data_IF_397614534930
#
_entry.id   IF_397614534930
#
_cell.length_a   1.000
_cell.length_b   1.000
_cell.length_c   1.000
_cell.angle_alpha   90.00
_cell.angle_beta   90.00
_cell.angle_gamma   90.00
#
_symmetry.space_group_name_H-M   'P 1'
#
loop_
_entity.id
_entity.type
_entity.pdbx_description
1 polymer ?
#
# COMPACT_ATOMS: atom_id res chain seq x y z
N UNK A 1 16.15 -2.85 14.61
CA UNK A 1 16.52 -1.30 13.80
C UNK A 1 17.40 -1.44 13.19
N UNK A 2 18.87 -1.80 13.57
CA UNK A 2 19.86 -1.87 12.52
C UNK A 2 19.40 -3.00 11.21
N UNK A 3 19.04 -4.43 10.89
CA UNK A 3 18.59 -5.47 10.01
C UNK A 3 17.93 -4.77 9.43
N UNK A 4 16.81 -4.04 10.15
CA UNK A 4 15.42 -3.39 9.09
C UNK A 4 15.86 -2.04 8.38
N UNK A 5 16.99 -1.24 9.09
CA UNK A 5 17.37 -0.44 8.14
C UNK A 5 18.93 -0.86 6.80
N UNK A 6 19.72 -2.18 7.23
CA UNK A 6 20.16 -2.34 6.24
C UNK A 6 19.30 -3.21 5.10
N UNK A 7 18.35 -3.85 5.48
CA UNK A 7 17.52 -3.94 4.12
C UNK A 7 16.58 -3.00 3.41
N UNK A 8 16.43 -1.56 4.07
CA UNK A 8 15.70 -0.53 3.38
C UNK A 8 16.61 0.57 3.08
N UNK A 9 17.66 0.40 3.66
CA UNK A 9 19.35 2.00 3.30
C UNK A 9 20.32 1.10 1.91
N UNK A 10 20.39 0.02 1.94
CA UNK A 10 21.47 -0.65 1.23
C UNK A 10 23.26 -0.63 2.10
N UNK A 11 22.93 -0.20 3.26
CA UNK A 11 24.22 0.10 4.26
C UNK A 11 24.68 -1.50 4.61
N UNK A 12 25.83 -1.70 3.88
CA UNK A 12 25.80 -2.67 3.57
C UNK A 12 28.01 -2.76 5.09
N UNK A 13 26.94 -3.09 6.00
CA UNK A 13 28.18 -2.85 7.55
C UNK A 13 27.85 -3.92 8.08
N UNK A 14 28.85 -4.66 8.26
CA UNK A 14 29.77 -6.15 9.04
C UNK A 14 28.91 -5.95 10.16
N UNK A 15 27.72 -6.48 11.38
CA UNK A 15 27.58 -6.00 12.27
C UNK A 15 28.17 -7.29 13.13
N UNK A 16 29.51 -6.49 13.63
CA UNK A 16 30.32 -7.77 14.37
C UNK A 16 29.46 -8.56 15.51
N UNK A 17 29.45 -9.54 16.24
CA UNK A 17 29.21 -10.57 16.90
C UNK A 17 27.57 -11.16 16.69
N UNK A 18 27.21 -10.87 15.33
CA UNK A 18 25.76 -11.06 15.16
C UNK A 18 25.64 -12.45 15.14
N UNK A 19 26.96 -13.54 14.48
CA UNK A 19 26.06 -14.96 14.59
C UNK A 19 26.32 -15.63 15.71
N UNK A 20 26.92 -15.16 16.96
CA UNK A 20 27.58 -15.44 18.12
C UNK A 20 26.26 -15.08 18.95
N UNK A 21 25.83 -13.78 18.72
CA UNK A 21 24.41 -13.56 19.68
C UNK A 21 23.37 -14.50 19.23
N UNK A 22 23.11 -15.30 17.96
CA UNK A 22 21.96 -15.58 17.57
C UNK A 22 22.29 -17.15 17.83
N UNK A 23 23.28 -17.85 18.01
CA UNK A 23 23.92 -19.11 18.04
C UNK A 23 24.19 -18.92 19.88
N UNK A 24 23.43 -18.28 20.45
CA UNK A 24 23.66 -17.77 22.22
C UNK A 24 22.37 -18.04 22.15
N UNK A 25 21.46 -17.15 21.61
CA UNK A 25 20.19 -17.14 21.57
C UNK A 25 19.25 -18.84 21.12
N UNK A 26 19.28 -19.44 19.88
CA UNK A 26 19.27 -20.69 19.80
C UNK A 26 19.54 -21.71 20.44
N UNK A 27 20.80 -21.67 20.99
CA UNK A 27 21.16 -22.42 22.13
C UNK A 27 20.26 -22.70 23.15
N UNK A 28 20.06 -21.73 23.81
CA UNK A 28 18.86 -21.26 25.33
C UNK A 28 17.81 -20.63 25.30
N UNK A 29 16.88 -21.08 26.12
CA UNK A 29 15.42 -20.83 26.00
C UNK A 29 15.08 -18.76 26.38
N UNK A 30 15.09 -18.29 25.82
CA UNK A 30 14.32 -16.96 25.97
C UNK A 30 13.18 -16.37 26.06
N UNK A 31 12.73 -17.53 25.96
CA UNK A 31 10.89 -17.26 25.52
C UNK A 31 10.26 -16.34 26.43
N UNK A 32 10.94 -16.76 27.76
CA UNK A 32 10.26 -15.91 28.55
C UNK A 32 10.67 -14.45 28.85
N UNK A 33 11.74 -13.49 27.81
CA UNK A 33 11.95 -12.53 28.21
C UNK A 33 11.39 -11.70 26.74
N UNK A 34 10.46 -11.38 26.69
CA UNK A 34 9.86 -10.42 25.52
C UNK A 34 10.65 -9.48 24.43
N UNK A 35 11.56 -8.73 25.19
CA UNK A 35 12.42 -7.91 24.23
C UNK A 35 13.12 -9.29 23.38
N UNK A 36 13.38 -10.43 23.79
CA UNK A 36 14.53 -11.23 23.21
C UNK A 36 13.37 -12.02 22.42
N UNK A 37 12.62 -12.36 22.70
CA UNK A 37 11.75 -13.18 21.78
C UNK A 37 11.32 -12.10 20.36
N UNK A 38 10.74 -10.97 21.47
CA UNK A 38 10.17 -10.30 20.14
C UNK A 38 11.42 -9.91 18.62
N UNK A 39 12.47 -9.41 19.20
CA UNK A 39 13.22 -8.87 18.41
C UNK A 39 14.06 -9.97 17.63
N UNK A 40 14.27 -11.58 17.90
CA UNK A 40 14.41 -12.50 17.94
C UNK A 40 13.44 -13.05 16.62
N UNK A 41 12.41 -13.48 16.91
CA UNK A 41 11.32 -13.74 15.80
C UNK A 41 11.21 -11.94 14.45
N UNK A 42 11.89 -10.52 15.09
CA UNK A 42 11.92 -9.77 14.11
C UNK A 42 12.86 -10.11 13.16
N UNK A 43 14.31 -10.55 13.57
CA UNK A 43 15.39 -10.97 12.85
C UNK A 43 15.39 -12.55 11.85
N UNK A 44 14.50 -13.30 12.67
CA UNK A 44 13.76 -14.57 11.87
C UNK A 44 13.36 -13.96 10.57
N UNK A 45 11.93 -13.07 10.65
CA UNK A 45 11.43 -12.71 9.43
C UNK A 45 11.66 -12.23 8.31
N UNK A 46 13.26 -11.87 8.81
CA UNK A 46 14.28 -10.76 7.80
C UNK A 46 14.91 -12.36 7.26
N UNK A 47 15.65 -12.72 7.53
CA UNK A 47 16.27 -13.77 7.38
C UNK A 47 15.66 -14.98 6.49
N UNK A 48 14.85 -15.61 7.01
CA UNK A 48 13.97 -16.51 6.51
C UNK A 48 12.20 -16.24 6.07
N UNK A 49 12.23 -15.02 4.74
CA UNK A 49 11.23 -14.38 4.88
C UNK A 49 10.09 -15.01 3.99
N UNK A 50 10.30 -16.52 3.81
CA UNK A 50 9.56 -17.30 3.15
C UNK A 50 8.66 -17.72 4.58
N UNK A 51 9.12 -18.02 5.70
CA UNK A 51 8.63 -18.35 6.36
C UNK A 51 7.60 -17.85 7.39
N UNK A 52 6.27 -17.89 6.87
CA UNK A 52 5.35 -17.10 7.54
C UNK A 52 5.62 -17.07 9.38
N UNK A 53 5.30 -18.87 9.91
CA UNK A 53 5.28 -18.40 11.30
C UNK A 53 6.07 -17.70 11.70
N UNK A 54 7.18 -17.14 11.47
CA UNK A 54 7.88 -16.25 12.19
C UNK A 54 7.16 -14.77 12.40
N UNK A 55 6.27 -14.35 11.31
CA UNK A 55 5.77 -13.29 11.33
C UNK A 55 4.16 -13.70 12.37
N UNK A 56 3.57 -14.47 12.03
CA UNK A 56 2.30 -15.03 13.19
C UNK A 56 2.87 -15.29 14.73
N UNK A 57 4.03 -15.67 15.22
CA UNK A 57 4.92 -15.27 15.90
C UNK A 57 4.82 -14.44 16.75
N UNK A 58 5.68 -13.75 15.97
CA UNK A 58 5.85 -12.18 15.97
C UNK A 58 4.72 -11.26 16.27
N UNK A 59 3.59 -10.98 15.73
CA UNK A 59 2.28 -10.86 16.09
C UNK A 59 1.72 -11.64 17.51
N UNK A 60 1.43 -12.46 17.65
CA UNK A 60 1.09 -13.20 18.98
C UNK A 60 1.95 -12.47 20.25
N UNK A 61 3.36 -11.97 20.01
CA UNK A 61 4.44 -11.77 20.85
C UNK A 61 3.93 -10.14 21.02
N UNK A 62 3.78 -9.57 19.96
CA UNK A 62 3.05 -8.19 19.84
C UNK A 62 2.05 -7.96 21.02
N UNK A 63 1.10 -9.13 20.52
CA UNK A 63 -0.71 -8.68 21.34
C UNK A 63 -0.16 -9.17 22.70
N UNK A 64 0.79 -9.60 23.17
CA UNK A 64 0.91 -10.10 24.68
C UNK A 64 1.46 -9.01 25.02
N UNK A 65 2.72 -8.21 24.53
CA UNK A 65 4.10 -7.72 25.32
C UNK A 65 3.72 -6.64 24.73
N UNK A 66 3.23 -6.04 23.70
CA UNK A 66 3.81 -4.84 23.67
C UNK A 66 4.03 -3.67 24.10
N UNK A 67 2.99 -3.46 25.73
CA UNK A 67 2.28 -2.59 26.20
C UNK A 67 3.70 -2.41 27.28
N UNK A 68 4.86 -3.63 27.45
CA UNK A 68 5.47 -3.34 28.27
C UNK A 68 7.18 -2.28 27.34
N UNK A 69 6.51 -1.94 26.37
CA UNK A 69 7.91 -1.52 25.70
C UNK A 69 7.73 -0.06 25.53
N UNK A 70 8.68 0.58 25.38
CA UNK A 70 8.33 2.45 25.58
C UNK A 70 7.70 2.80 23.87
N UNK A 71 7.03 3.66 23.67
CA UNK A 71 6.20 4.03 22.57
C UNK A 71 7.47 3.93 21.34
N UNK A 72 7.88 4.50 21.24
CA UNK A 72 9.35 4.01 19.87
C UNK A 72 9.58 3.28 19.68
N UNK A 73 9.72 2.07 20.70
CA UNK A 73 10.60 0.69 20.29
C UNK A 73 9.07 0.16 19.42
N UNK A 74 8.01 0.14 20.54
CA UNK A 74 6.76 -0.33 20.07
C UNK A 74 6.56 -0.01 18.54
N UNK A 75 6.78 1.22 18.01
CA UNK A 75 6.73 1.72 16.69
C UNK A 75 7.99 0.86 15.79
N UNK A 76 8.68 0.66 16.05
CA UNK A 76 9.94 0.21 15.37
C UNK A 76 9.16 -1.37 15.45
N UNK A 77 9.00 -1.96 16.24
CA UNK A 77 7.82 -3.42 16.36
C UNK A 77 7.22 -3.83 15.29
N UNK A 78 5.67 -2.64 15.65
CA UNK A 78 5.07 -2.58 14.54
C UNK A 78 5.75 -2.56 12.76
N UNK A 79 6.80 -1.17 12.92
CA UNK A 79 6.94 -1.17 11.55
C UNK A 79 7.94 -2.36 11.26
N UNK A 80 8.31 -3.08 11.65
CA UNK A 80 8.80 -4.53 10.99
C UNK A 80 7.77 -5.89 11.10
N UNK A 81 7.13 -5.87 11.17
CA UNK A 81 5.65 -6.66 11.20
C UNK A 81 5.15 -5.76 9.84
N UNK A 82 4.72 -4.89 9.84
CA UNK A 82 4.01 -4.07 8.77
C UNK A 82 4.72 -4.48 7.36
N UNK A 83 6.36 -4.22 7.46
CA UNK A 83 7.24 -4.47 6.41
C UNK A 83 7.30 -5.76 6.02
N UNK A 84 6.96 -6.61 7.07
CA UNK A 84 6.78 -8.39 6.68
C UNK A 84 5.64 -8.52 6.05
N UNK A 85 4.67 -7.88 6.08
CA UNK A 85 2.96 -7.42 5.36
C UNK A 85 2.96 -7.16 3.92
N UNK A 86 3.76 -6.11 3.88
CA UNK A 86 4.05 -4.82 2.69
C UNK A 86 4.65 -5.98 1.48
N UNK A 87 5.94 -6.70 2.22
CA UNK A 87 6.81 -7.67 0.81
C UNK A 87 6.11 -8.44 0.77
N UNK A 88 4.61 -9.59 1.58
CA UNK A 88 4.63 -10.28 0.77
C UNK A 88 3.25 -9.90 -0.19
N UNK A 89 2.62 -8.75 0.45
CA UNK A 89 1.52 -7.92 -0.62
C UNK A 89 2.03 -7.56 -1.82
N UNK A 90 3.42 -7.79 -2.04
CA UNK A 90 4.05 -7.18 -3.10
C UNK A 90 4.35 -7.80 -4.08
N UNK A 91 4.50 -9.33 -3.41
CA UNK A 91 4.50 -10.57 -4.28
C UNK A 91 3.14 -10.97 -4.52
N UNK A 92 2.17 -10.61 -4.48
CA UNK A 92 1.06 -10.74 -4.69
C UNK A 92 -0.01 -12.08 -3.64
N UNK A 93 0.82 -12.34 -2.41
CA UNK A 93 -0.10 -12.61 -1.40
C UNK A 93 -1.09 -11.40 -0.53
N UNK A 94 -2.22 -11.47 -1.34
CA UNK A 94 -3.37 -10.89 -0.70
C UNK A 94 -4.19 -10.56 0.42
N UNK A 95 -3.92 -11.77 1.06
CA UNK A 95 -4.06 -12.16 2.55
C UNK A 95 -3.62 -11.29 3.50
N UNK A 96 -2.23 -11.19 3.24
CA UNK A 96 -1.54 -10.37 4.19
C UNK A 96 -1.90 -9.18 4.44
N UNK A 97 -3.02 -8.10 3.61
CA UNK A 97 -3.67 -7.46 3.74
C UNK A 97 -4.67 -6.91 4.26
N UNK A 98 -5.03 -8.10 5.08
CA UNK A 98 -5.94 -8.20 6.21
C UNK A 98 -4.65 -8.24 7.43
N UNK A 99 -4.02 -8.79 7.27
CA UNK A 99 -2.89 -9.15 8.66
C UNK A 99 -2.28 -7.38 8.68
N UNK A 100 -2.08 -6.93 7.65
CA UNK A 100 -1.32 -5.62 7.77
C UNK A 100 -2.15 -4.49 8.41
N UNK A 101 -3.10 -4.65 8.03
CA UNK A 101 -4.66 -3.57 8.54
C UNK A 101 -5.01 -3.72 9.89
N UNK A 102 -5.24 -5.26 10.26
CA UNK A 102 -5.30 -5.46 11.95
C UNK A 102 -4.28 -5.17 12.77
N UNK A 103 -2.70 -5.07 12.48
CA UNK A 103 -1.74 -4.49 13.13
C UNK A 103 -1.79 -3.20 13.07
N UNK A 104 -2.53 -2.45 11.81
CA UNK A 104 -2.78 -0.74 12.12
C UNK A 104 -3.92 -0.59 13.39
N UNK A 105 -4.91 -1.30 13.14
CA UNK A 105 -5.93 -1.08 14.28
C UNK A 105 -5.61 -1.29 15.39
N UNK A 106 -4.78 -2.35 15.81
CA UNK A 106 -4.17 -2.70 17.08
C UNK A 106 -3.57 -1.62 17.91
N UNK A 107 -2.30 -1.07 16.32
CA UNK A 107 -1.48 0.32 16.73
C UNK A 107 -2.50 1.41 17.01
N UNK A 108 -3.51 1.86 16.53
CA UNK A 108 -4.46 2.74 16.48
C UNK A 108 -4.91 2.83 18.42
N UNK A 109 -5.01 1.73 18.65
CA UNK A 109 -5.65 1.28 20.01
C UNK A 109 -4.89 1.77 20.76
N UNK A 110 -3.69 1.33 20.93
CA UNK A 110 -3.00 1.41 21.43
C UNK A 110 -2.29 2.81 21.63
N UNK A 111 -2.36 3.72 20.78
CA UNK A 111 -1.87 4.96 20.59
C UNK A 111 -0.18 4.96 20.42
N UNK A 112 0.12 3.63 19.45
CA UNK A 112 1.34 3.76 19.05
C UNK A 112 1.78 4.76 17.85
N UNK A 113 0.61 4.66 16.63
CA UNK A 113 1.11 5.40 15.61
C UNK A 113 0.84 6.51 16.06
N UNK A 114 1.11 7.60 16.88
CA UNK A 114 0.79 8.84 16.98
C UNK A 114 2.47 9.28 17.40
N UNK A 115 3.04 10.04 16.80
CA UNK A 115 4.06 11.24 16.84
C UNK A 115 3.84 12.63 17.54
N UNK A 116 4.26 12.87 18.68
CA UNK A 116 3.80 14.20 19.27
C UNK A 116 2.20 14.57 19.10
N UNK A 117 1.12 13.19 18.91
CA UNK A 117 -0.14 13.54 18.90
C UNK A 117 -0.49 13.52 17.49
N UNK A 118 0.11 13.23 16.53
CA UNK A 118 0.15 13.28 14.91
C UNK A 118 0.15 12.06 14.33
N UNK A 119 -0.06 11.95 13.13
CA UNK A 119 0.10 10.64 12.22
C UNK A 119 0.67 11.35 11.10
N UNK A 120 1.50 10.73 10.41
CA UNK A 120 2.39 10.86 9.01
C UNK A 120 0.65 10.60 8.09
N UNK A 121 0.70 11.36 7.29
CA UNK A 121 0.59 11.60 6.06
C UNK A 121 -0.11 10.22 5.56
N UNK A 122 1.45 9.73 5.25
CA UNK A 122 1.64 8.10 4.24
C UNK A 122 1.29 7.24 5.25
N UNK A 123 1.17 7.30 6.49
CA UNK A 123 0.77 5.94 7.45
C UNK A 123 -0.91 6.19 7.28
N UNK A 124 -1.58 7.29 7.47
CA UNK A 124 -2.89 7.57 7.18
C UNK A 124 -3.51 7.18 5.88
N UNK A 125 -2.77 7.62 4.80
CA UNK A 125 -3.31 6.77 3.65
C UNK A 125 -3.21 5.66 3.60
N UNK A 126 -2.11 5.03 3.98
CA UNK A 126 -1.86 3.43 3.52
C UNK A 126 -3.17 2.59 4.98
N UNK A 127 -3.34 3.51 5.80
CA UNK A 127 -4.46 2.70 6.92
C UNK A 127 -5.41 2.70 5.69
N UNK A 128 -6.07 3.69 5.45
CA UNK A 128 -7.14 3.58 4.62
C UNK A 128 -6.98 3.59 3.37
N UNK A 129 -5.60 3.13 2.50
CA UNK A 129 -6.01 1.96 1.39
C UNK A 129 -6.06 0.54 1.76
N UNK A 130 -5.67 0.08 2.57
CA UNK A 130 -5.64 -1.55 3.64
C UNK A 130 -7.62 -1.94 3.74
N UNK A 131 -8.03 -0.58 3.74
CA UNK A 131 -9.66 -1.31 4.56
C UNK A 131 -10.47 -0.48 3.23
N UNK A 132 -9.34 0.26 2.41
CA UNK A 132 -10.49 0.29 0.73
C UNK A 132 -10.60 -1.42 0.07
N UNK A 133 -8.96 -1.96 -0.15
CA UNK A 133 -8.97 -2.72 -0.57
C UNK A 133 -9.94 -4.26 0.06
N UNK A 134 -10.09 -3.92 1.33
CA UNK A 134 -10.72 -4.77 2.07
C UNK A 134 -12.37 -4.71 1.98
N UNK A 135 -12.73 -3.24 1.63
CA UNK A 135 -13.92 -3.00 1.09
C UNK A 135 -14.85 -2.91 2.81
N UNK A 136 -13.51 -2.63 3.38
CA UNK A 136 -14.03 -1.66 4.82
C UNK A 136 -14.42 -0.50 4.88
N UNK A 137 -14.96 -0.25 3.89
CA UNK A 137 -15.27 1.69 3.84
C UNK A 137 -16.20 2.06 5.07
N UNK A 138 -16.65 1.63 5.90
CA UNK A 138 -17.52 2.57 6.91
C UNK A 138 -16.75 2.65 7.68
N UNK A 139 -15.72 1.40 8.37
CA UNK A 139 -14.55 1.45 9.00
C UNK A 139 -13.51 2.47 8.82
N UNK A 140 -13.30 3.01 7.06
CA UNK A 140 -12.16 4.00 6.56
C UNK A 140 -12.80 5.61 7.23
N UNK A 141 -14.12 5.22 6.75
CA UNK A 141 -14.81 6.84 6.35
C UNK A 141 -14.85 7.31 7.84
N UNK A 142 -15.29 6.52 9.14
CA UNK A 142 -15.29 6.55 10.76
C UNK A 142 -13.52 7.14 11.19
N UNK A 143 -12.41 6.46 10.47
CA UNK A 143 -11.20 6.57 10.53
C UNK A 143 -10.24 7.43 10.46
N UNK A 144 -11.14 8.03 8.91
CA UNK A 144 -10.83 9.73 8.32
C UNK A 144 -11.82 10.78 9.49
N UNK A 145 -13.17 10.54 9.63
CA UNK A 145 -13.56 11.56 10.73
C UNK A 145 -12.74 11.93 12.12
N UNK A 146 -12.70 10.65 12.79
CA UNK A 146 -11.67 10.73 14.03
C UNK A 146 -10.53 11.09 14.19
N UNK A 147 -9.86 10.64 13.22
CA UNK A 147 -8.56 11.15 12.68
C UNK A 147 -8.00 12.25 11.81
N UNK A 148 -8.43 12.80 10.87
CA UNK A 148 -8.53 14.49 10.53
C UNK A 148 -7.38 15.29 11.24
N UNK A 149 -8.03 15.07 12.45
CA UNK A 149 -7.31 16.24 13.14
C UNK A 149 -5.99 15.84 13.80
N UNK A 150 -5.38 14.78 13.92
CA UNK A 150 -4.14 14.07 13.95
C UNK A 150 -3.32 13.94 12.94
N UNK A 151 -3.55 14.63 11.62
CA UNK A 151 -3.07 15.29 10.79
C UNK A 151 -2.41 16.32 10.64
N UNK A 152 -0.92 16.96 10.52
CA UNK A 152 -0.39 17.92 10.48
C UNK A 152 -1.49 19.22 9.57
N UNK A 153 -1.94 19.66 10.36
CA UNK A 153 -2.94 21.42 9.71
C UNK A 153 -2.48 21.39 7.92
N UNK A 154 -1.28 21.34 8.25
CA UNK A 154 -0.40 21.47 6.39
C UNK A 154 -0.69 20.41 5.53
N UNK A 155 -1.27 19.69 5.75
CA UNK A 155 -1.35 18.18 4.48
C UNK A 155 -2.62 17.93 4.87
N UNK A 156 -3.27 18.31 6.35
CA UNK A 156 -4.83 17.65 6.53
C UNK A 156 -5.95 18.04 5.66
N UNK A 157 -6.29 19.11 4.84
CA UNK A 157 -7.30 19.07 4.14
C UNK A 157 -7.23 18.14 3.01
N UNK A 158 -5.50 18.34 1.98
CA UNK A 158 -5.43 17.33 0.82
C UNK A 158 -5.41 15.97 1.14
N UNK A 159 -5.12 15.37 2.52
CA UNK A 159 -5.09 14.55 2.35
C UNK A 159 -6.47 13.93 2.81
N UNK A 160 -7.64 14.48 3.46
CA UNK A 160 -8.57 13.95 4.01
C UNK A 160 -9.30 14.11 2.28
N UNK A 161 -9.33 14.56 1.13
CA UNK A 161 -9.99 14.97 0.22
C UNK A 161 -9.61 13.83 -0.54
N UNK A 162 -8.39 13.25 -0.47
CA UNK A 162 -7.60 12.29 -0.82
C UNK A 162 -8.02 10.88 -0.70
N UNK A 163 -7.93 10.46 0.72
CA UNK A 163 -8.52 9.52 1.36
C UNK A 163 -10.25 9.36 0.97
N UNK A 164 -10.58 10.52 1.13
CA UNK A 164 -12.45 10.64 0.83
C UNK A 164 -12.59 10.02 -0.39
N UNK A 165 -11.79 10.53 -1.61
CA UNK A 165 -12.02 10.23 -3.14
C UNK A 165 -11.29 8.58 -2.88
N UNK A 166 -10.71 7.66 -2.31
CA UNK A 166 -9.94 6.78 -2.72
C UNK A 166 -11.12 5.71 -2.14
N UNK A 167 -11.66 6.19 -1.04
CA UNK A 167 -12.70 5.57 -0.32
C UNK A 167 -14.08 5.44 -1.50
N UNK A 168 -14.54 6.30 -1.82
CA UNK A 168 -15.95 6.47 -2.60
C UNK A 168 -15.43 5.99 -4.30
N UNK A 169 -14.19 6.13 -4.60
CA UNK A 169 -13.27 5.32 -5.72
C UNK A 169 -13.99 3.69 -5.23
N UNK A 170 -13.61 3.19 -4.39
CA UNK A 170 -13.79 1.79 -4.12
C UNK A 170 -15.27 1.16 -3.77
N UNK A 171 -16.00 2.34 -3.28
CA UNK A 171 -17.35 2.51 -3.02
C UNK A 171 -18.35 2.20 -5.03
N UNK A 172 -17.32 2.71 -5.92
CA UNK A 172 -17.84 3.21 -7.24
C UNK A 172 -18.35 4.55 -7.73
N UNK A 173 -18.41 5.34 -7.04
CA UNK A 173 -18.92 6.52 -6.21
C UNK A 173 -18.22 7.82 -6.68
N UNK A 174 -18.56 7.15 -8.57
CA UNK A 174 -17.65 7.79 -9.58
C UNK A 174 -18.06 9.74 -9.57
N UNK A 175 -18.95 9.73 -9.09
CA UNK A 175 -19.84 11.61 -9.09
C UNK A 175 -18.79 11.84 -8.03
N UNK A 176 -18.77 11.52 -6.50
CA UNK A 176 -18.24 11.47 -5.52
C UNK A 176 -16.45 11.92 -5.68
N UNK A 177 -16.61 11.04 -6.25
CA UNK A 177 -14.64 10.65 -6.67
C UNK A 177 -14.24 12.24 -7.80
N UNK A 178 -15.24 12.26 -8.62
CA UNK A 178 -14.49 13.68 -9.62
C UNK A 178 -14.37 15.17 -8.75
N UNK A 179 -15.39 15.41 -7.80
CA UNK A 179 -16.01 16.21 -6.98
C UNK A 179 -14.92 16.48 -5.80
N UNK A 180 -14.33 15.07 -5.36
CA UNK A 180 -13.63 15.21 -4.55
C UNK A 180 -12.62 15.29 -4.87
N UNK A 181 -11.49 15.11 -5.88
CA UNK A 181 -10.36 15.60 -6.23
C UNK A 181 -10.20 16.63 -7.27
N UNK A 182 -11.18 17.24 -7.50
CA UNK A 182 -11.38 19.00 -7.38
C UNK A 182 -10.48 19.89 -6.79
N UNK A 183 -10.87 19.20 -5.14
CA UNK A 183 -10.32 19.82 -3.69
C UNK A 183 -8.73 19.53 -3.65
N UNK A 184 -7.73 18.39 -4.28
CA UNK A 184 -6.59 17.64 -4.08
C UNK A 184 -5.92 18.62 -4.96
N UNK A 185 -4.61 19.19 -4.03
CA UNK A 185 -3.66 20.18 -4.06
C UNK A 185 -2.33 19.17 -4.81
N UNK A 186 -1.86 18.95 -6.16
CA UNK A 186 -0.68 18.10 -6.68
C UNK A 186 0.59 18.82 -6.42
N UNK A 187 0.83 19.03 -5.49
CA UNK A 187 1.81 19.12 -4.25
C UNK A 187 2.93 18.59 -4.56
N UNK A 188 2.70 17.30 -3.70
CA UNK A 188 3.33 16.08 -4.00
C UNK A 188 2.74 14.91 -5.09
N UNK A 189 3.87 14.75 -6.04
CA UNK A 189 4.05 13.80 -7.55
C UNK A 189 3.27 12.83 -7.01
N UNK A 190 2.57 12.01 -5.72
CA UNK A 190 2.22 10.90 -5.48
C UNK A 190 0.27 11.42 -5.42
N UNK A 191 0.33 12.34 -5.51
CA UNK A 191 -1.46 12.66 -5.49
C UNK A 191 -1.48 12.76 -6.89
N UNK A 192 -1.24 13.34 -7.79
CA UNK A 192 -1.49 14.16 -8.63
C UNK A 192 -1.59 12.57 -9.70
N UNK A 193 -0.43 11.47 -9.39
CA UNK A 193 -0.22 10.40 -10.09
C UNK A 193 -1.92 9.27 -10.07
N UNK A 194 -1.79 9.40 -8.49
CA UNK A 194 -3.01 8.60 -7.97
C UNK A 194 -4.23 9.34 -8.02
N UNK A 195 -4.12 10.21 -8.61
CA UNK A 195 -6.01 11.04 -8.95
C UNK A 195 -5.86 10.48 -10.20
N UNK A 196 -4.65 10.53 -11.01
CA UNK A 196 -4.98 10.09 -12.60
C UNK A 196 -5.55 8.37 -12.71
N UNK A 197 -5.21 8.04 -11.87
CA UNK A 197 -5.64 6.91 -11.89
C UNK A 197 -6.90 6.35 -11.76
N UNK A 198 -7.55 6.87 -10.58
CA UNK A 198 -8.79 7.07 -10.48
C UNK A 198 -9.44 7.48 -10.78
N UNK A 199 -9.24 8.74 -12.16
CA UNK A 199 -10.17 9.25 -13.16
C UNK A 199 -10.02 8.57 -14.19
N UNK A 200 -9.17 8.05 -14.68
CA UNK A 200 -9.10 6.87 -16.28
C UNK A 200 -10.26 6.00 -15.73
N UNK A 201 -10.29 5.15 -14.53
CA UNK A 201 -11.12 4.19 -14.32
C UNK A 201 -12.78 4.92 -14.34
N UNK A 202 -12.91 5.84 -13.35
CA UNK A 202 -13.64 6.79 -13.53
C UNK A 202 -14.65 7.07 -14.75
N UNK A 203 -13.54 7.75 -15.77
CA UNK A 203 -14.33 7.85 -16.96
C UNK A 203 -14.42 6.61 -17.90
N UNK A 204 -13.60 5.75 -17.87
CA UNK A 204 -13.88 4.29 -18.35
C UNK A 204 -15.47 4.09 -17.57
N UNK A 205 -15.62 3.73 -16.68
CA UNK A 205 -16.61 3.15 -15.96
C UNK A 205 -17.97 3.98 -16.13
N UNK A 206 -18.01 5.17 -16.34
CA UNK A 206 -19.07 6.52 -16.33
C UNK A 206 -19.63 6.40 -18.18
N UNK A 207 -18.22 5.88 -19.26
CA UNK A 207 -18.43 6.26 -20.38
C UNK A 207 -18.28 7.78 -20.84
N UNK A 208 -17.68 8.19 -19.99
CA UNK A 208 -16.95 9.90 -20.58
C UNK A 208 -15.48 9.57 -21.32
N UNK A 209 -15.81 9.24 -22.74
CA UNK A 209 -14.61 8.71 -23.59
C UNK A 209 -14.15 10.46 -23.91
N UNK A 210 -14.51 11.25 -23.93
CA UNK A 210 -13.86 12.06 -24.24
C UNK A 210 -12.73 12.99 -23.61
N UNK A 211 -13.81 12.50 -22.34
CA UNK A 211 -12.80 13.11 -21.31
C UNK A 211 -11.64 12.42 -21.34
N UNK A 212 -12.00 11.05 -21.32
CA UNK A 212 -11.01 9.70 -21.03
C UNK A 212 -9.74 9.61 -21.80
N UNK A 213 -9.95 10.25 -23.14
CA UNK A 213 -8.93 10.22 -24.04
C UNK A 213 -8.22 11.34 -23.65
N UNK A 214 -8.35 12.62 -23.48
CA UNK A 214 -7.68 13.85 -23.44
C UNK A 214 -6.92 13.19 -22.10
N UNK A 215 -7.26 13.03 -20.78
CA UNK A 215 -6.64 12.46 -19.40
C UNK A 215 -5.48 11.12 -19.97
N UNK A 216 -5.82 10.23 -20.81
CA UNK A 216 -4.33 9.55 -21.27
C UNK A 216 -3.45 10.08 -21.95
N UNK A 217 -3.65 10.94 -22.83
CA UNK A 217 -2.47 12.03 -23.65
C UNK A 217 -1.45 12.87 -22.41
N UNK A 218 -2.34 13.45 -21.98
CA UNK A 218 -1.92 14.39 -20.41
C UNK A 218 -1.05 13.68 -19.90
N UNK A 219 -2.01 12.63 -18.98
CA UNK A 219 -1.69 11.43 -18.46
C UNK A 219 0.00 10.31 -18.76
N UNK A 220 0.13 10.26 -20.14
CA UNK A 220 1.54 10.14 -20.63
C UNK A 220 2.37 11.41 -20.70
N UNK A 221 2.19 12.04 -21.13
CA UNK A 221 2.94 13.73 -20.89
C UNK A 221 3.89 13.79 -19.60
N UNK A 222 2.68 13.77 -18.61
CA UNK A 222 2.80 13.67 -17.26
C UNK A 222 3.77 12.80 -17.19
N UNK A 223 3.50 11.40 -17.07
CA UNK A 223 4.75 10.74 -17.11
C UNK A 223 6.47 10.68 -16.77
N UNK A 224 6.23 11.63 -18.48
CA UNK A 224 7.72 11.95 -19.40
C UNK A 224 8.40 13.21 -18.44
N UNK A 225 7.49 14.01 -18.00
CA UNK A 225 7.54 15.47 -17.65
C UNK A 225 8.24 15.29 -15.95
N UNK A 226 8.34 14.24 -15.56
CA UNK A 226 7.84 13.93 -14.23
C UNK A 226 9.21 12.42 -14.00
N UNK A 227 9.96 11.76 -15.49
CA UNK A 227 10.96 11.09 -14.97
C UNK A 227 11.73 10.68 -14.08
N UNK A 228 12.27 11.94 -13.40
CA UNK A 228 13.45 12.19 -12.40
C UNK A 228 12.43 12.28 -11.06
N UNK A 229 11.45 12.09 -10.91
CA UNK A 229 10.81 11.84 -9.59
C UNK A 229 9.97 10.92 -9.14
N UNK A 230 9.81 9.83 -10.41
CA UNK A 230 9.44 8.33 -10.80
C UNK A 230 10.67 7.45 -10.45
N UNK A 231 10.47 6.44 -10.22
CA UNK A 231 11.09 5.08 -10.50
C UNK A 231 10.88 4.96 -11.62
N UNK A 232 11.57 3.80 -12.44
CA UNK A 232 11.86 3.25 -13.39
C UNK A 232 10.86 1.98 -13.89
N UNK A 233 10.64 1.75 -12.54
CA UNK A 233 9.26 0.85 -12.06
C UNK A 233 7.83 1.23 -12.11
N UNK A 234 7.79 2.42 -11.87
CA UNK A 234 6.82 3.39 -11.95
C UNK A 234 6.31 3.80 -12.88
N UNK A 235 7.20 4.68 -13.91
CA UNK A 235 7.49 4.55 -15.19
C UNK A 235 6.95 3.67 -15.65
N UNK A 236 7.28 2.74 -15.78
CA UNK A 236 6.63 1.29 -16.92
C UNK A 236 5.02 1.42 -16.63
N UNK A 237 5.01 1.00 -14.79
CA UNK A 237 3.81 0.37 -14.48
C UNK A 237 2.73 1.26 -15.41
N UNK A 238 3.04 2.70 -15.30
CA UNK A 238 1.67 3.91 -15.59
C UNK A 238 1.62 3.81 -16.97
N UNK A 239 2.52 3.27 -17.92
CA UNK A 239 2.81 3.43 -19.14
C UNK A 239 2.11 2.41 -19.99
N UNK A 240 2.15 0.96 -19.73
CA UNK A 240 1.66 -0.08 -20.08
C UNK A 240 0.26 0.37 -19.09
N UNK A 241 -0.19 0.44 -18.19
CA UNK A 241 -1.59 1.04 -17.84
C UNK A 241 -2.21 1.99 -18.80
N UNK A 242 -1.75 2.64 -19.30
CA UNK A 242 -2.78 3.98 -20.22
C UNK A 242 -2.21 2.80 -21.81
N UNK A 243 -1.40 2.28 -21.84
CA UNK A 243 -1.46 1.61 -23.20
C UNK A 243 -2.83 0.41 -22.96
N UNK A 244 -2.81 -0.18 -21.54
CA UNK A 244 -3.84 -1.22 -21.75
C UNK A 244 -5.32 -0.88 -22.03
N UNK A 245 -5.46 0.48 -21.14
CA UNK A 245 -6.77 1.51 -21.46
C UNK A 245 -7.18 1.39 -22.26
N UNK A 246 -6.20 2.04 -23.40
CA UNK A 246 -6.09 2.29 -24.51
C UNK A 246 -6.38 1.21 -25.86
N UNK A 247 -6.16 0.24 -25.35
CA UNK A 247 -6.53 -1.81 -25.96
C UNK A 247 -8.46 -1.67 -25.62
N UNK A 248 -8.65 -1.27 -24.47
CA UNK A 248 -9.87 -1.40 -23.87
C UNK A 248 -10.99 -0.70 -24.78
N UNK A 249 -10.54 0.73 -24.91
CA UNK A 249 -10.88 1.17 -25.62
C UNK A 249 -11.25 1.32 -27.34
N UNK A 250 -10.13 0.38 -27.32
CA UNK A 250 -10.54 0.02 -29.29
C UNK A 250 -11.09 -1.15 -29.78
N UNK A 251 -11.60 -1.84 -28.23
CA UNK A 251 -11.94 -3.47 -28.35
C UNK A 251 -13.63 -3.75 -28.81
N UNK A 252 -13.75 -4.35 -29.75
CA UNK A 252 -15.15 -4.57 -30.08
C UNK A 252 -15.90 -6.11 -29.49
N UNK A 253 -17.02 -6.17 -28.67
CA UNK A 253 -17.55 -7.37 -28.26
C UNK A 253 -17.34 -8.56 -29.06
N UNK A 254 -16.97 -9.24 -28.36
CA UNK A 254 -16.83 -10.67 -29.38
C UNK A 254 -15.87 -10.91 -29.99
N UNK A 255 -14.30 -10.33 -29.84
CA UNK A 255 -13.18 -10.67 -30.23
C UNK A 255 -12.38 -11.51 -29.15
N UNK A 256 -12.77 -12.63 -28.81
CA UNK A 256 -12.51 -13.57 -27.82
C UNK A 256 -10.55 -13.23 -28.34
N UNK A 257 -10.03 -13.66 -28.97
CA UNK A 257 -8.81 -14.28 -29.46
C UNK A 257 -7.90 -12.95 -28.61
N UNK A 258 -8.33 -12.42 -29.00
CA UNK A 258 -7.86 -10.42 -28.77
C UNK A 258 -8.04 -10.05 -27.56
N UNK A 259 -9.31 -10.73 -26.43
CA UNK A 259 -9.18 -10.60 -25.33
C UNK A 259 -8.67 -11.17 -24.17
N UNK A 260 -8.28 -12.56 -24.98
CA UNK A 260 -7.16 -13.83 -24.36
C UNK A 260 -5.98 -13.06 -24.35
N UNK A 261 -5.54 -12.48 -25.80
CA UNK A 261 -4.29 -12.17 -25.33
C UNK A 261 -3.74 -10.41 -24.86
N UNK A 262 -4.99 -9.91 -24.07
CA UNK A 262 -4.85 -8.96 -23.99
C UNK A 262 -5.10 -9.43 -22.21
N UNK A 263 -5.61 -10.20 -21.63
CA UNK A 263 -5.74 -10.84 -20.49
C UNK A 263 -4.51 -11.51 -20.27
N UNK A 264 -3.40 -12.01 -21.30
CA UNK A 264 -2.37 -12.67 -21.29
C UNK A 264 -0.94 -11.30 -20.48
N UNK A 265 -1.22 -10.35 -21.44
CA UNK A 265 -0.20 -9.14 -22.19
C UNK A 265 -0.23 -8.12 -19.75
N UNK A 266 -2.08 -7.84 -19.45
CA UNK A 266 -2.14 -7.60 -18.40
C UNK A 266 -1.98 -8.57 -17.35
N UNK A 267 -1.45 -9.54 -17.00
CA UNK A 267 -1.12 -10.78 -16.11
C UNK A 267 0.18 -10.66 -15.99
N UNK A 268 0.82 -11.05 -17.10
CA UNK A 268 2.59 -10.35 -17.21
C UNK A 268 2.66 -8.94 -17.28
N UNK A 269 1.98 -8.22 -16.65
CA UNK A 269 2.73 -6.84 -16.50
C UNK A 269 2.92 -6.76 -15.04
N UNK A 270 3.57 -5.68 -14.88
CA UNK A 270 4.13 -5.30 -13.43
C UNK A 270 3.46 -3.96 -13.07
N UNK A 271 2.35 -3.96 -13.60
CA UNK A 271 0.85 -2.97 -13.00
C UNK A 271 0.64 -3.21 -11.64
N UNK A 272 0.40 -2.52 -10.56
CA UNK A 272 -0.11 -2.60 -9.07
C UNK A 272 -1.61 -3.52 -9.56
N UNK A 273 -1.63 -4.54 -8.45
CA UNK A 273 -2.26 -5.37 -7.93
C UNK A 273 -4.17 -4.95 -8.14
N UNK A 274 -4.28 -3.48 -7.62
CA UNK A 274 -5.53 -3.23 -7.81
C UNK A 274 -6.13 -2.80 -9.09
N UNK A 275 -5.28 -2.29 -9.81
CA UNK A 275 -5.13 -1.73 -11.46
C UNK A 275 -5.68 -2.72 -12.10
N UNK A 276 -4.54 -4.00 -11.93
CA UNK A 276 -4.89 -5.21 -12.97
C UNK A 276 -5.67 -6.22 -12.42
N UNK A 277 -6.40 -5.85 -11.32
CA UNK A 277 -7.87 -6.75 -10.91
C UNK A 277 -8.89 -5.76 -11.82
N UNK A 278 -9.05 -4.55 -11.47
CA UNK A 278 -9.98 -3.65 -12.32
C UNK A 278 -9.38 -3.83 -13.92
N UNK A 279 -8.03 -4.07 -15.08
CA UNK A 279 -7.97 -4.16 -16.27
C UNK A 279 -8.77 -5.75 -16.66
N UNK A 280 -8.81 -6.47 -16.09
CA UNK A 280 -8.76 -8.09 -15.67
C UNK A 280 -10.50 -8.02 -15.80
N UNK A 281 -11.13 -7.38 -14.93
CA UNK A 281 -12.71 -7.15 -15.17
C UNK A 281 -13.06 -6.75 -16.40
N UNK A 282 -12.75 -5.46 -16.58
CA UNK A 282 -12.95 -4.97 -18.08
C UNK A 282 -12.70 -5.82 -19.15
N UNK A 283 -11.99 -6.43 -19.15
CA UNK A 283 -11.55 -7.50 -20.21
C UNK A 283 -12.49 -8.61 -20.47
N UNK A 284 -13.08 -9.14 -19.30
CA UNK A 284 -14.09 -9.90 -19.27
C UNK A 284 -15.23 -9.32 -19.35
N UNK A 285 -15.50 -8.03 -18.95
CA UNK A 285 -17.17 -7.62 -19.91
C UNK A 285 -17.01 -7.16 -21.37
N UNK A 286 -16.19 -7.10 -21.63
CA UNK A 286 -15.94 -7.68 -23.33
C UNK A 286 -15.83 -8.75 -24.24
N UNK A 287 -15.72 -9.70 -23.33
CA UNK A 287 -15.67 -11.06 -23.85
C UNK A 287 -16.79 -11.78 -24.50
#
# INVERSE_FOLDING_TARGET
MLLSWQDVTNISGTLLFMDEIIMHVEKFDYSQYPPVAIYYQIYKSYVEPDREEHFFKLKELINMYIHLFPVEEAKDIFGSAHNFCIRRINIGQNEFVRQNFDLYKEAIEKGILFYNGQIPPITFRNIVMSANILNEYEWAENFIHLHKDKLDEKFRENAVAYNSALIAWGKKDFTKVVRLLQNVEFNEIFYDMNSKLMLVTTYYDTDEIEPLHSLLESFKIFVYRNKKLLTLAQQSMLLDYIKFVRKLLSFNPGQIEKADKLQQDIKGSKISVTMKQWLLEKVEELR
#
